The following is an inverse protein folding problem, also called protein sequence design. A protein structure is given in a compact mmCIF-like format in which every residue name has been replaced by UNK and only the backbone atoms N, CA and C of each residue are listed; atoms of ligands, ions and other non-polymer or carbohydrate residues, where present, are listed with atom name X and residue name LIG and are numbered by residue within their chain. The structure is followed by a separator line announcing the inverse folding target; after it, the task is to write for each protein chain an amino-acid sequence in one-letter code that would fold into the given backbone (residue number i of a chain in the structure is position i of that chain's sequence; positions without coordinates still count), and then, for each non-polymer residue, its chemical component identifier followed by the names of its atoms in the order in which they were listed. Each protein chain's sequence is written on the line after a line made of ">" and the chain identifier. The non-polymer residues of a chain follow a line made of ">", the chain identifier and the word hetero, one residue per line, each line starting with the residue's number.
data_IF_116684836341
#
_entry.id   IF_116684836341
#
_cell.length_a   1.000
_cell.length_b   1.000
_cell.length_c   1.000
_cell.angle_alpha   90.00
_cell.angle_beta   90.00
_cell.angle_gamma   90.00
#
_symmetry.space_group_name_H-M   'P 1'
#
loop_
_entity.id
_entity.type
_entity.pdbx_description
1 polymer ?
#
# COMPACT_ATOMS: atom_id res chain seq x y z
N UNK A 1 7.15 -18.12 2.13
CA UNK A 1 7.49 -17.46 0.42
C UNK A 1 8.96 -17.00 0.53
N UNK A 2 10.02 -18.08 -0.04
CA UNK A 2 11.30 -17.85 -0.33
C UNK A 2 10.98 -16.61 -1.27
N UNK A 3 12.40 -15.90 -0.80
CA UNK A 3 12.53 -14.49 -1.67
C UNK A 3 13.32 -14.84 -2.04
N UNK A 4 13.27 -14.59 -4.09
CA UNK A 4 14.55 -14.47 -4.81
C UNK A 4 15.87 -13.61 -5.00
N UNK A 5 16.60 -14.07 -4.59
CA UNK A 5 17.96 -13.65 -4.49
C UNK A 5 18.30 -12.83 -5.71
N UNK A 6 19.78 -11.89 -5.88
CA UNK A 6 19.89 -11.43 -6.89
C UNK A 6 20.64 -12.61 -8.22
N UNK A 7 20.88 -13.31 -7.35
CA UNK A 7 21.60 -14.63 -8.19
C UNK A 7 20.75 -15.48 -8.83
N UNK A 8 19.19 -15.25 -8.25
CA UNK A 8 18.72 -16.21 -9.04
C UNK A 8 17.87 -15.29 -10.01
N UNK A 9 17.86 -14.19 -10.00
CA UNK A 9 17.21 -12.86 -11.01
C UNK A 9 18.63 -12.90 -12.37
N UNK A 10 20.25 -13.10 -12.25
CA UNK A 10 20.92 -12.98 -13.04
C UNK A 10 20.74 -14.54 -13.70
N UNK A 11 20.70 -15.66 -13.02
CA UNK A 11 20.34 -16.76 -13.44
C UNK A 11 18.90 -16.77 -14.55
N UNK A 12 17.68 -16.62 -14.19
CA UNK A 12 16.56 -16.52 -15.14
C UNK A 12 16.88 -15.28 -16.44
N UNK A 13 18.05 -14.47 -15.97
CA UNK A 13 18.26 -13.83 -17.39
C UNK A 13 19.47 -14.44 -18.24
N UNK A 14 19.90 -15.38 -17.97
CA UNK A 14 20.89 -16.32 -19.00
C UNK A 14 20.50 -16.78 -19.21
N UNK A 15 19.43 -17.74 -18.60
CA UNK A 15 18.22 -18.86 -19.26
C UNK A 15 17.32 -18.17 -20.30
N UNK A 16 17.05 -17.06 -20.57
CA UNK A 16 16.17 -16.33 -21.46
C UNK A 16 17.26 -15.87 -22.67
N UNK A 17 18.06 -15.47 -22.53
CA UNK A 17 19.53 -15.37 -23.15
C UNK A 17 19.59 -16.99 -24.18
N UNK A 18 20.07 -17.45 -23.68
CA UNK A 18 20.28 -18.67 -24.13
C UNK A 18 18.93 -19.10 -24.72
N UNK A 19 17.83 -19.03 -24.80
CA UNK A 19 16.65 -19.67 -25.48
C UNK A 19 16.55 -18.31 -26.54
N UNK A 20 16.81 -17.43 -26.20
CA UNK A 20 16.62 -16.43 -27.36
C UNK A 20 17.74 -16.85 -28.77
N UNK A 21 19.49 -16.90 -27.94
CA UNK A 21 20.05 -17.19 -29.14
C UNK A 21 19.88 -18.80 -29.77
N UNK A 22 19.09 -19.50 -29.38
CA UNK A 22 18.80 -21.13 -29.91
C UNK A 22 17.74 -20.63 -30.49
N UNK A 23 16.63 -20.06 -30.69
CA UNK A 23 15.63 -19.68 -31.08
C UNK A 23 15.96 -19.18 -32.70
N UNK A 24 17.03 -18.64 -32.64
CA UNK A 24 17.27 -17.23 -33.78
C UNK A 24 18.35 -18.14 -34.56
N UNK A 25 18.99 -19.31 -33.66
CA UNK A 25 19.77 -20.45 -34.94
C UNK A 25 19.14 -21.11 -35.19
N UNK A 26 17.95 -21.65 -34.80
CA UNK A 26 16.68 -22.51 -35.44
C UNK A 26 15.88 -22.02 -36.69
N UNK A 27 16.12 -20.80 -36.39
CA UNK A 27 15.49 -19.86 -38.16
C UNK A 27 16.43 -19.70 -39.20
N UNK A 28 17.47 -19.75 -38.54
CA UNK A 28 18.68 -19.83 -39.36
C UNK A 28 18.60 -20.61 -40.68
N UNK A 29 18.19 -21.63 -40.85
CA UNK A 29 18.60 -23.16 -41.27
C UNK A 29 17.25 -23.39 -42.34
N UNK A 30 16.38 -22.22 -42.73
CA UNK A 30 15.02 -22.00 -43.61
C UNK A 30 15.52 -21.13 -44.40
N UNK A 31 16.30 -21.06 -45.72
CA UNK A 31 16.41 -21.06 -47.35
C UNK A 31 15.99 -21.77 -48.21
N UNK A 32 14.82 -21.66 -48.70
CA UNK A 32 14.24 -20.36 -49.40
C UNK A 32 12.70 -21.14 -50.37
N UNK A 33 12.11 -20.38 -51.31
CA UNK A 33 11.01 -20.11 -51.29
C UNK A 33 9.74 -19.87 -51.17
N UNK A 34 9.20 -18.41 -51.26
CA UNK A 34 7.88 -17.68 -51.53
C UNK A 34 7.77 -16.73 -50.65
N UNK A 35 7.61 -15.79 -51.11
CA UNK A 35 7.05 -14.38 -50.78
C UNK A 35 7.34 -13.78 -49.59
N UNK A 36 8.45 -13.52 -48.85
CA UNK A 36 8.52 -12.50 -47.80
C UNK A 36 7.39 -11.00 -48.01
N UNK A 37 6.58 -11.19 -47.06
CA UNK A 37 5.98 -9.72 -47.02
C UNK A 37 7.18 -8.06 -46.88
N UNK A 38 7.03 -7.62 -47.71
CA UNK A 38 8.05 -6.44 -47.78
C UNK A 38 7.34 -5.94 -47.08
N UNK A 39 8.25 -5.62 -46.05
CA UNK A 39 8.29 -5.32 -44.42
C UNK A 39 8.56 -3.27 -44.69
N UNK A 40 7.47 -2.43 -44.92
CA UNK A 40 7.52 -1.28 -45.42
C UNK A 40 8.48 -0.67 -44.22
N UNK A 41 9.65 -0.21 -45.76
CA UNK A 41 10.62 0.15 -44.24
C UNK A 41 10.08 1.82 -43.76
N UNK A 42 9.75 1.94 -42.73
CA UNK A 42 9.49 2.68 -41.79
C UNK A 42 10.54 4.35 -42.07
N UNK A 43 10.01 5.13 -41.91
CA UNK A 43 11.24 6.37 -42.56
C UNK A 43 11.66 6.60 -41.29
N UNK A 44 12.73 6.89 -41.19
CA UNK A 44 13.46 7.23 -39.50
C UNK A 44 12.64 8.62 -38.88
N UNK A 45 12.08 9.26 -39.72
CA UNK A 45 11.13 10.11 -39.59
C UNK A 45 9.47 9.96 -38.50
N UNK A 46 9.29 9.08 -39.44
CA UNK A 46 8.00 7.67 -38.94
C UNK A 46 8.10 7.22 -37.67
N UNK A 47 9.27 6.31 -37.27
CA UNK A 47 9.55 5.75 -35.96
C UNK A 47 10.24 7.08 -35.60
N UNK A 48 10.48 8.24 -35.10
CA UNK A 48 10.69 9.03 -34.31
C UNK A 48 9.29 9.54 -34.02
N UNK A 49 8.16 9.61 -34.48
CA UNK A 49 7.04 10.13 -34.72
C UNK A 49 5.99 9.15 -33.92
N UNK A 50 6.52 7.83 -34.06
CA UNK A 50 5.58 6.92 -33.61
C UNK A 50 5.57 6.89 -32.39
N UNK A 51 7.13 7.24 -31.68
CA UNK A 51 7.62 7.43 -30.64
C UNK A 51 7.21 7.68 -29.79
N UNK A 52 7.25 9.18 -30.21
CA UNK A 52 6.54 10.60 -29.29
C UNK A 52 5.19 9.75 -29.26
N UNK A 53 4.70 9.35 -30.14
CA UNK A 53 3.11 9.25 -30.23
C UNK A 53 2.83 8.42 -29.52
N UNK A 54 3.10 6.84 -29.36
CA UNK A 54 3.28 6.04 -27.99
C UNK A 54 3.64 6.26 -26.45
N UNK A 55 4.57 7.28 -26.42
CA UNK A 55 4.82 8.26 -25.38
C UNK A 55 3.73 9.07 -24.86
N UNK A 56 3.10 9.68 -25.70
CA UNK A 56 2.24 11.05 -25.73
C UNK A 56 0.70 9.78 -24.89
N UNK A 57 0.58 8.72 -26.13
CA UNK A 57 -0.62 7.55 -25.59
C UNK A 57 -0.55 7.07 -24.13
N UNK A 58 1.02 6.77 -24.03
CA UNK A 58 1.02 6.18 -22.16
C UNK A 58 0.63 7.54 -21.36
N UNK A 59 1.20 8.72 -21.70
CA UNK A 59 0.95 9.42 -20.68
C UNK A 59 -0.87 9.71 -21.04
N UNK A 60 -1.29 9.74 -21.71
CA UNK A 60 -2.97 10.33 -21.42
C UNK A 60 -3.82 8.78 -20.84
N UNK A 61 -3.37 7.69 -21.32
CA UNK A 61 -3.49 6.12 -20.88
C UNK A 61 -3.81 6.25 -19.05
N UNK A 62 -2.42 6.60 -18.85
CA UNK A 62 -2.09 6.61 -17.04
C UNK A 62 -3.00 7.84 -16.32
N UNK A 63 -3.48 8.59 -16.81
CA UNK A 63 -4.15 10.07 -16.71
C UNK A 63 -5.49 9.45 -16.78
N UNK A 64 -5.99 8.89 -17.85
CA UNK A 64 -7.43 8.55 -17.57
C UNK A 64 -7.92 7.00 -16.88
N UNK A 65 -7.05 5.75 -16.83
CA UNK A 65 -7.61 4.76 -15.63
C UNK A 65 -7.39 5.52 -14.21
N UNK A 66 -8.39 5.73 -13.73
CA UNK A 66 -7.92 5.86 -12.08
C UNK A 66 -7.44 5.44 -11.12
N UNK A 67 -6.20 5.29 -10.75
CA UNK A 67 -5.65 4.90 -9.66
C UNK A 67 -4.59 6.46 -9.02
N UNK A 68 -5.38 6.99 -8.61
CA UNK A 68 -4.49 8.37 -7.71
C UNK A 68 -4.02 8.98 -8.54
N UNK A 69 -4.25 9.93 -9.20
CA UNK A 69 -3.78 11.08 -9.97
C UNK A 69 -1.77 11.13 -10.60
N UNK A 70 -1.51 10.72 -11.37
CA UNK A 70 -0.46 10.74 -12.12
C UNK A 70 1.06 10.81 -11.52
N UNK A 71 0.85 10.19 -10.33
CA UNK A 71 2.30 10.29 -9.44
C UNK A 71 2.79 9.16 -8.73
N UNK A 72 3.60 8.61 -9.02
CA UNK A 72 4.34 7.38 -8.78
C UNK A 72 4.56 7.59 -6.84
N UNK A 73 3.99 6.07 -6.35
CA UNK A 73 4.11 5.62 -4.83
C UNK A 73 5.06 6.88 -4.53
N UNK A 74 6.24 5.98 -4.95
CA UNK A 74 7.93 6.75 -4.35
C UNK A 74 7.14 8.40 -4.11
N UNK A 75 6.98 8.80 -5.30
CA UNK A 75 6.75 10.51 -5.51
C UNK A 75 5.78 11.09 -4.32
N UNK A 76 4.64 10.20 -4.08
CA UNK A 76 3.58 10.60 -3.18
C UNK A 76 4.00 10.44 -1.61
N UNK A 77 4.91 9.10 -1.48
CA UNK A 77 5.63 9.03 -0.01
C UNK A 77 6.44 10.16 -0.16
N UNK A 78 7.49 10.84 -0.93
CA UNK A 78 8.37 11.49 -0.84
C UNK A 78 7.53 13.13 -0.40
N UNK A 79 6.47 13.07 -0.92
CA UNK A 79 5.79 14.76 -0.60
C UNK A 79 4.97 14.54 0.77
N UNK A 80 4.80 13.57 1.22
CA UNK A 80 4.23 13.03 2.33
C UNK A 80 5.03 13.52 3.18
N UNK A 81 6.37 13.03 3.04
CA UNK A 81 7.48 12.99 4.18
C UNK A 81 7.81 14.40 4.30
N UNK A 82 7.99 15.04 3.32
CA UNK A 82 8.38 16.64 3.17
C UNK A 82 7.81 17.10 3.85
N UNK A 83 5.93 16.89 3.47
CA UNK A 83 4.90 17.94 4.34
C UNK A 83 5.23 17.27 6.10
N UNK A 84 5.52 16.48 6.55
CA UNK A 84 5.67 16.02 7.85
C UNK A 84 7.09 16.92 8.50
N UNK A 85 7.85 16.67 7.57
CA UNK A 85 9.01 17.63 7.81
C UNK A 85 8.48 19.04 8.04
N UNK A 86 8.22 19.45 7.45
CA UNK A 86 7.79 21.02 7.75
C UNK A 86 6.39 21.32 8.86
N UNK A 87 5.70 20.17 8.89
CA UNK A 87 4.78 20.31 10.47
C UNK A 87 5.27 19.71 11.26
N UNK A 88 6.65 19.24 11.06
CA UNK A 88 7.15 18.84 12.88
C UNK A 88 7.58 20.53 13.68
N UNK A 89 7.11 20.09 14.68
CA UNK A 89 7.64 21.07 15.90
C UNK A 89 9.10 21.29 15.62
N UNK A 90 9.64 22.88 14.90
CA UNK A 90 10.58 23.29 14.47
C UNK A 90 11.18 23.73 16.23
N UNK A 91 11.38 23.42 17.25
CA UNK A 91 11.75 24.21 18.16
C UNK A 91 12.70 25.31 17.70
N UNK A 92 13.73 25.02 16.87
CA UNK A 92 15.12 26.00 16.47
C UNK A 92 13.68 27.02 15.67
N UNK A 93 12.77 27.10 14.96
CA UNK A 93 12.48 28.05 14.39
C UNK A 93 11.49 29.08 15.26
N UNK A 94 11.29 28.41 16.72
CA UNK A 94 10.64 29.17 17.96
C UNK A 94 11.42 29.60 18.65
N UNK A 95 12.81 29.44 18.64
CA UNK A 95 13.71 30.27 19.35
C UNK A 95 13.98 31.46 18.12
N UNK A 96 14.31 31.24 16.89
CA UNK A 96 14.69 31.87 15.48
C UNK A 96 13.31 33.33 15.66
N UNK A 97 12.10 33.18 15.79
CA UNK A 97 11.34 33.98 15.97
C UNK A 97 10.82 34.45 16.97
N UNK A 98 10.84 34.02 18.21
CA UNK A 98 11.10 34.71 19.06
C UNK A 98 11.27 36.41 18.88
N UNK A 99 10.31 37.62 19.41
CA UNK A 99 10.77 38.54 19.23
C UNK A 99 11.66 38.52 20.96
N UNK A 100 12.81 39.03 20.35
CA UNK A 100 13.78 39.27 21.93
C UNK A 100 13.12 40.52 22.88
N UNK A 101 12.41 40.11 23.48
CA UNK A 101 11.53 41.06 24.20
C UNK A 101 12.24 40.24 25.64
N UNK A 102 13.46 41.07 25.88
CA UNK A 102 13.93 41.07 27.25
C UNK A 102 13.20 41.34 28.49
N UNK A 103 12.01 40.41 28.70
CA UNK A 103 11.81 40.28 30.19
C UNK A 103 11.44 38.94 30.73
N UNK A 104 12.23 38.71 31.89
CA UNK A 104 11.79 37.24 32.29
C UNK A 104 10.80 37.21 32.88
N UNK A 105 9.65 36.85 32.38
CA UNK A 105 8.38 36.57 33.42
C UNK A 105 8.50 35.10 33.76
N UNK A 106 8.15 35.17 35.13
CA UNK A 106 7.82 33.66 35.36
C UNK A 106 6.41 32.95 35.88
N UNK A 107 5.94 31.96 34.71
CA UNK A 107 4.85 31.15 34.42
C UNK A 107 4.84 30.08 35.52
N UNK A 108 4.08 30.62 36.08
CA UNK A 108 3.48 29.72 37.13
C UNK A 108 2.31 29.00 36.58
N UNK A 109 2.78 27.64 36.69
CA UNK A 109 1.95 26.62 36.00
C UNK A 109 0.58 26.44 36.60
N UNK A 110 -0.66 26.73 35.12
CA UNK A 110 -2.26 27.01 35.68
C UNK A 110 -1.68 25.37 35.41
N UNK A 111 -1.91 24.23 35.77
CA UNK A 111 -1.83 22.86 35.15
C UNK A 111 -3.52 21.99 35.56
N UNK A 112 -4.17 22.98 36.55
CA UNK A 112 -5.34 22.10 37.50
C UNK A 112 -6.38 22.98 36.88
N UNK A 113 -6.98 23.55 36.19
CA UNK A 113 -8.33 24.24 35.35
C UNK A 113 -9.08 24.02 34.25
N UNK A 114 -8.19 22.94 33.71
CA UNK A 114 -9.25 22.47 32.30
C UNK A 114 -9.27 20.99 32.49
N UNK A 115 -10.58 20.55 32.67
CA UNK A 115 -10.98 19.30 33.16
C UNK A 115 -11.08 18.43 31.88
N UNK A 116 -9.99 16.50 32.38
CA UNK A 116 -10.36 16.31 31.32
C UNK A 116 -11.15 15.52 30.81
N UNK A 117 -12.52 16.30 30.44
CA UNK A 117 -13.29 15.90 29.96
C UNK A 117 -13.46 15.72 28.71
N UNK A 118 -12.58 14.67 27.92
CA UNK A 118 -11.57 14.47 26.70
C UNK A 118 -13.12 13.74 26.13
N UNK A 119 -14.27 14.43 25.23
CA UNK A 119 -15.58 13.33 24.62
C UNK A 119 -14.86 12.52 23.77
N UNK A 120 -14.83 11.28 24.08
CA UNK A 120 -14.34 9.82 23.28
C UNK A 120 -15.59 10.13 21.82
N UNK A 121 -14.69 10.85 20.80
CA UNK A 121 -14.98 10.70 19.63
C UNK A 121 -15.51 9.51 19.22
N UNK A 122 -17.28 9.58 18.80
CA UNK A 122 -17.23 8.16 18.11
C UNK A 122 -17.28 7.88 17.16
N UNK A 123 -15.87 7.67 16.78
CA UNK A 123 -15.52 7.48 15.32
C UNK A 123 -15.78 5.85 15.13
N UNK A 124 -16.67 5.64 14.55
CA UNK A 124 -17.12 4.46 14.10
C UNK A 124 -15.61 3.83 13.38
N UNK A 125 -15.22 2.98 14.06
CA UNK A 125 -13.52 1.98 13.70
C UNK A 125 -13.76 1.56 12.11
N UNK A 126 -13.53 2.31 10.99
CA UNK A 126 -13.96 2.67 9.80
C UNK A 126 -12.90 1.12 9.09
N UNK A 127 -11.79 0.49 10.13
CA UNK A 127 -10.62 -0.57 9.85
C UNK A 127 -10.76 -1.96 10.21
N UNK A 128 -12.15 -2.46 9.95
CA UNK A 128 -12.77 -3.42 10.39
C UNK A 128 -11.93 -4.57 8.77
N UNK A 129 -11.54 -6.08 9.48
CA UNK A 129 -10.77 -6.27 8.98
C UNK A 129 -12.23 -6.71 7.48
N UNK A 130 -11.84 -6.86 6.11
CA UNK A 130 -13.01 -7.55 5.40
C UNK A 130 -13.18 -8.72 5.43
N UNK A 131 -14.29 -9.66 5.47
CA UNK A 131 -14.44 -10.63 5.17
C UNK A 131 -14.79 -11.12 3.83
N UNK A 132 -14.55 -10.53 2.80
CA UNK A 132 -14.73 -11.20 1.60
C UNK A 132 -13.00 -11.19 0.98
N UNK A 133 -11.92 -10.38 1.66
CA UNK A 133 -10.51 -10.71 1.44
C UNK A 133 -10.40 -11.46 1.77
N UNK A 134 -9.48 -12.53 1.19
CA UNK A 134 -8.62 -13.63 1.85
C UNK A 134 -7.50 -12.99 3.31
N UNK A 135 -7.36 -11.83 3.04
CA UNK A 135 -6.18 -11.17 4.17
C UNK A 135 -6.70 -10.86 5.53
N UNK A 136 -8.37 -10.10 4.77
CA UNK A 136 -9.20 -9.97 6.24
C UNK A 136 -9.70 -11.29 6.88
N UNK A 137 -10.18 -12.62 6.14
CA UNK A 137 -10.85 -13.69 6.39
C UNK A 137 -9.92 -14.24 7.28
N UNK A 138 -8.27 -14.39 7.21
CA UNK A 138 -7.41 -14.77 7.84
C UNK A 138 -7.50 -14.18 9.41
N UNK A 139 -7.34 -12.66 8.99
CA UNK A 139 -7.17 -12.70 10.39
C UNK A 139 -8.96 -12.38 11.41
N UNK A 140 -9.75 -12.36 10.85
CA UNK A 140 -10.84 -12.61 11.29
C UNK A 140 -10.67 -14.10 12.11
N UNK A 141 -10.38 -15.23 11.61
CA UNK A 141 -10.28 -16.44 11.87
C UNK A 141 -9.18 -16.64 13.14
N UNK A 142 -8.22 -15.19 12.82
CA UNK A 142 -7.74 -15.51 14.24
C UNK A 142 -8.02 -14.89 15.35
N UNK A 143 -8.79 -14.07 15.12
CA UNK A 143 -9.82 -13.19 16.31
C UNK A 143 -10.73 -14.19 16.94
N UNK A 144 -11.02 -14.92 16.13
CA UNK A 144 -12.64 -15.88 16.45
C UNK A 144 -11.74 -16.71 17.37
N UNK A 145 -10.56 -17.58 17.02
CA UNK A 145 -10.00 -18.56 17.75
C UNK A 145 -9.48 -18.20 18.74
N UNK A 146 -9.08 -16.97 19.62
CA UNK A 146 -8.79 -16.65 20.65
C UNK A 146 -9.94 -16.97 21.50
N UNK A 147 -11.29 -15.69 20.63
CA UNK A 147 -12.39 -15.71 21.59
C UNK A 147 -13.25 -17.03 21.85
N UNK A 148 -13.05 -18.16 20.99
CA UNK A 148 -13.21 -19.32 21.49
C UNK A 148 -12.58 -19.66 22.64
N UNK A 149 -11.31 -19.60 22.83
CA UNK A 149 -10.48 -19.73 24.03
C UNK A 149 -10.88 -19.47 24.94
N UNK A 150 -11.45 -18.04 24.73
CA UNK A 150 -12.11 -17.21 26.20
C UNK A 150 -13.54 -17.82 26.46
N UNK A 151 -14.22 -18.16 25.19
CA UNK A 151 -14.85 -18.92 25.49
C UNK A 151 -15.02 -20.21 26.61
N UNK A 152 -14.31 -21.05 26.05
CA UNK A 152 -13.95 -21.95 26.85
C UNK A 152 -13.67 -21.85 28.73
N UNK A 153 -12.76 -20.89 28.58
CA UNK A 153 -12.63 -20.76 29.93
C UNK A 153 -14.04 -19.87 30.76
N UNK A 154 -14.64 -19.42 30.33
CA UNK A 154 -15.89 -19.29 31.20
C UNK A 154 -16.87 -19.90 31.73
N UNK A 155 -16.66 -20.15 33.39
CA UNK A 155 -17.31 -20.92 33.91
C UNK A 155 -18.66 -21.27 33.75
N UNK A 156 -19.48 -20.19 33.44
CA UNK A 156 -21.02 -20.14 32.59
C UNK A 156 -20.95 -21.16 31.98
N UNK A 157 -20.13 -20.80 30.63
CA UNK A 157 -20.23 -21.86 29.63
C UNK A 157 -20.10 -23.56 29.72
N UNK A 158 -18.67 -23.80 30.48
CA UNK A 158 -18.48 -24.95 30.96
C UNK A 158 -19.64 -25.65 31.81
N UNK A 159 -20.70 -24.79 32.57
CA UNK A 159 -21.47 -25.31 33.16
C UNK A 159 -22.72 -25.70 32.40
N UNK A 160 -23.24 -24.93 31.29
CA UNK A 160 -24.31 -25.18 30.26
C UNK A 160 -23.67 -24.51 29.14
N UNK A 161 -23.21 -25.07 28.03
CA UNK A 161 -23.23 -24.56 27.17
C UNK A 161 -24.41 -23.91 26.14
N UNK A 162 -25.39 -24.74 25.96
CA UNK A 162 -26.42 -24.05 25.26
C UNK A 162 -27.46 -23.02 26.06
N UNK A 163 -27.37 -22.93 27.50
CA UNK A 163 -27.99 -21.69 27.88
C UNK A 163 -27.10 -20.60 27.85
N UNK A 164 -26.03 -20.73 28.61
CA UNK A 164 -24.79 -19.66 27.85
C UNK A 164 -24.89 -19.00 26.73
N UNK A 165 -25.23 -20.05 25.33
CA UNK A 165 -25.67 -19.62 23.93
C UNK A 165 -26.95 -19.03 24.09
N UNK A 166 -27.68 -19.22 24.57
CA UNK A 166 -29.49 -19.01 24.83
C UNK A 166 -29.07 -17.21 25.19
N UNK A 167 -28.82 -16.77 26.33
CA UNK A 167 -27.83 -15.89 27.19
C UNK A 167 -27.19 -15.01 25.92
N UNK A 168 -26.31 -15.43 25.94
CA UNK A 168 -25.16 -14.29 24.76
C UNK A 168 -26.35 -14.11 23.39
N UNK A 169 -27.24 -15.17 22.86
CA UNK A 169 -28.10 -14.46 21.65
C UNK A 169 -28.91 -13.54 22.27
N UNK A 170 -29.69 -13.63 23.19
CA UNK A 170 -30.64 -12.79 23.63
C UNK A 170 -29.82 -11.42 24.18
N UNK A 171 -28.20 -11.59 24.46
CA UNK A 171 -27.62 -10.08 24.99
C UNK A 171 -27.34 -9.42 23.71
N UNK A 172 -26.79 -10.09 22.43
CA UNK A 172 -26.90 -9.96 21.22
C UNK A 172 -27.77 -9.03 19.95
N UNK A 173 -29.38 -9.37 20.71
CA UNK A 173 -30.13 -9.04 20.09
C UNK A 173 -31.06 -7.46 20.67
N UNK A 174 -30.40 -7.04 21.79
CA UNK A 174 -30.79 -5.80 22.59
C UNK A 174 -30.22 -4.48 21.29
#
# INVERSE_FOLDING_TARGET
>A
MKKTSLRGKSERRAQLVSKISEFKQQHSSFEQHGSLPSISQATKKQKQQEKSDKFITQLVNKVTFNTSGGISKSSLRRQKRKAKEQLKPKMDEILDNLPKTSNDVEIKSLDNAMGNDFVESNRINRNKPNPVKASGYKRIMKEENRNFSNVLKNPQFRASPFEALKLAIQENRK
#
